data_IF_420877952800
#
_entry.id   IF_420877952800
#
_cell.length_a   1.000
_cell.length_b   1.000
_cell.length_c   1.000
_cell.angle_alpha   90.00
_cell.angle_beta   90.00
_cell.angle_gamma   90.00
#
_symmetry.space_group_name_H-M   'P 1'
#
loop_
_entity.id
_entity.type
_entity.pdbx_description
1 polymer ?
#
# COMPACT_ATOMS: atom_id res chain seq x y z
N UNK A 1 -59.21 41.35 -17.63
CA UNK A 1 -57.97 41.02 -17.70
C UNK A 1 -56.78 41.06 -16.28
N UNK A 2 -57.60 40.51 -15.49
CA UNK A 2 -56.70 39.90 -14.16
C UNK A 2 -55.82 38.82 -13.92
N UNK A 3 -56.30 37.86 -14.61
CA UNK A 3 -56.33 36.42 -13.90
C UNK A 3 -55.39 35.40 -14.63
N UNK A 4 -54.69 36.38 -15.93
CA UNK A 4 -53.13 35.58 -16.73
C UNK A 4 -52.14 36.30 -15.93
N UNK A 5 -52.12 37.01 -15.11
CA UNK A 5 -50.60 36.89 -14.27
C UNK A 5 -50.68 36.75 -12.99
N UNK A 6 -51.60 35.84 -12.54
CA UNK A 6 -51.28 34.86 -11.24
C UNK A 6 -51.08 33.61 -11.57
N UNK A 7 -51.02 32.96 -12.66
CA UNK A 7 -50.99 31.94 -12.91
C UNK A 7 -49.10 31.98 -13.45
N UNK A 8 -48.74 32.33 -14.41
CA UNK A 8 -47.26 32.99 -14.69
C UNK A 8 -46.31 33.11 -12.99
N UNK A 9 -46.94 33.83 -12.25
CA UNK A 9 -46.13 33.94 -10.97
C UNK A 9 -45.91 32.56 -10.21
N UNK A 10 -46.95 31.66 -9.96
CA UNK A 10 -47.00 30.74 -9.16
C UNK A 10 -46.49 29.46 -10.19
N UNK A 11 -46.04 29.49 -11.75
CA UNK A 11 -45.06 28.68 -12.32
C UNK A 11 -43.46 29.07 -12.28
N UNK A 12 -43.48 30.26 -11.98
CA UNK A 12 -42.00 31.35 -12.31
C UNK A 12 -41.53 30.19 -10.63
N UNK A 13 -42.24 30.44 -9.15
CA UNK A 13 -42.55 29.66 -8.07
C UNK A 13 -41.88 28.46 -7.81
N UNK A 14 -42.27 27.61 -8.75
CA UNK A 14 -41.89 26.26 -8.73
C UNK A 14 -41.07 25.61 -9.68
N UNK A 15 -40.41 26.76 -10.69
CA UNK A 15 -39.32 26.36 -11.00
C UNK A 15 -38.52 26.72 -10.71
N UNK A 16 -38.19 27.79 -9.67
CA UNK A 16 -37.31 28.04 -8.55
C UNK A 16 -36.89 26.99 -7.58
N UNK A 17 -38.03 27.03 -7.20
CA UNK A 17 -38.12 25.48 -6.14
C UNK A 17 -37.40 24.47 -6.88
N UNK A 18 -38.38 23.68 -8.16
CA UNK A 18 -37.42 23.07 -9.02
C UNK A 18 -36.21 23.13 -9.11
N UNK A 19 -35.90 23.98 -9.49
CA UNK A 19 -33.87 24.25 -10.03
C UNK A 19 -33.21 24.30 -8.67
N UNK A 20 -33.52 25.05 -7.69
CA UNK A 20 -32.88 24.86 -6.49
C UNK A 20 -32.51 23.49 -5.61
N UNK A 21 -33.62 22.97 -5.74
CA UNK A 21 -33.80 21.37 -5.43
C UNK A 21 -32.87 20.64 -6.36
N UNK A 22 -32.77 20.81 -7.40
CA UNK A 22 -31.87 19.77 -8.32
C UNK A 22 -30.34 20.25 -7.62
N UNK A 23 -30.15 21.27 -8.21
CA UNK A 23 -28.67 22.28 -7.76
C UNK A 23 -28.29 21.77 -6.29
N UNK A 24 -29.37 21.59 -5.34
CA UNK A 24 -28.48 20.63 -4.44
C UNK A 24 -28.19 19.69 -4.10
N UNK A 25 -29.32 18.54 -4.88
CA UNK A 25 -28.87 17.38 -5.03
C UNK A 25 -27.13 17.15 -6.03
N UNK A 26 -27.41 18.00 -6.88
CA UNK A 26 -26.20 18.20 -7.37
C UNK A 26 -24.76 18.34 -7.07
N UNK A 27 -25.19 19.24 -6.08
CA UNK A 27 -23.62 19.80 -5.36
C UNK A 27 -23.38 18.72 -4.29
N UNK A 28 -24.59 18.04 -3.71
CA UNK A 28 -24.31 16.87 -3.24
C UNK A 28 -23.35 15.78 -3.55
N UNK A 29 -24.09 15.26 -4.79
CA UNK A 29 -23.61 14.19 -5.47
C UNK A 29 -22.33 14.82 -5.70
N UNK A 30 -21.95 16.05 -5.87
CA UNK A 30 -19.96 16.31 -6.85
C UNK A 30 -19.16 16.58 -5.46
N UNK A 31 -20.13 16.66 -4.16
CA UNK A 31 -19.04 16.64 -2.86
C UNK A 31 -18.83 15.27 -2.56
N UNK A 32 -19.52 14.32 -2.58
CA UNK A 32 -19.34 12.44 -2.67
C UNK A 32 -18.51 12.09 -3.05
N UNK A 33 -18.31 12.69 -4.70
CA UNK A 33 -17.35 12.31 -5.70
C UNK A 33 -16.14 12.34 -5.64
N UNK A 34 -15.99 13.72 -4.88
CA UNK A 34 -14.77 14.68 -4.96
C UNK A 34 -13.79 13.95 -3.56
N UNK A 35 -15.02 13.54 -2.33
CA UNK A 35 -14.32 13.03 -0.92
C UNK A 35 -14.23 11.81 -1.49
N UNK A 36 -14.96 10.86 -2.13
CA UNK A 36 -14.23 9.19 -2.79
C UNK A 36 -12.96 9.21 -3.55
N UNK A 37 -12.84 10.27 -4.36
CA UNK A 37 -11.64 10.99 -5.39
C UNK A 37 -10.26 11.04 -4.23
N UNK A 38 -10.54 11.33 -3.56
CA UNK A 38 -9.34 11.92 -2.44
C UNK A 38 -9.18 10.62 -2.10
N UNK A 39 -9.62 9.88 -1.14
CA UNK A 39 -9.57 8.88 -0.34
C UNK A 39 -8.98 7.87 -1.72
N UNK A 40 -8.86 7.60 -2.50
CA UNK A 40 -8.99 6.76 -3.44
C UNK A 40 -7.11 7.09 -3.93
N UNK A 41 -7.16 8.23 -3.81
CA UNK A 41 -5.75 9.07 -4.47
C UNK A 41 -4.96 8.91 -3.31
N UNK A 42 -5.06 8.78 -1.92
CA UNK A 42 -4.26 8.66 -0.87
C UNK A 42 -4.28 7.06 -0.79
N UNK A 43 -5.19 5.93 -1.06
CA UNK A 43 -5.21 4.40 -0.82
C UNK A 43 -3.79 4.58 -1.93
N UNK A 44 -4.26 4.81 -2.87
CA UNK A 44 -3.40 4.32 -4.16
C UNK A 44 -1.69 5.00 -3.89
N UNK A 45 -1.83 6.35 -3.41
CA UNK A 45 -0.45 6.62 -2.69
C UNK A 45 0.08 5.67 -1.84
N UNK A 46 -0.42 5.30 -0.65
CA UNK A 46 0.31 4.21 -0.02
C UNK A 46 0.25 3.08 -0.35
N UNK A 47 -0.37 2.64 -0.81
CA UNK A 47 0.15 1.42 -1.54
C UNK A 47 0.90 1.50 -2.59
N UNK A 48 1.33 2.36 -3.16
CA UNK A 48 2.62 2.46 -4.14
C UNK A 48 4.16 2.63 -3.21
N UNK A 49 3.90 3.52 -1.69
CA UNK A 49 4.99 3.77 -1.23
C UNK A 49 4.96 2.01 -0.43
N UNK A 50 3.98 1.53 -0.25
CA UNK A 50 4.69 0.21 0.50
C UNK A 50 4.91 -0.94 -0.50
N UNK A 51 4.82 -0.84 -1.81
CA UNK A 51 5.75 -1.49 -2.80
C UNK A 51 6.93 -1.73 -2.64
N UNK A 52 7.32 -0.11 -2.93
CA UNK A 52 8.63 0.75 -2.96
C UNK A 52 9.55 -0.18 -1.22
N UNK A 53 8.79 -0.22 -0.59
CA UNK A 53 9.15 -0.44 0.37
C UNK A 53 9.90 -1.65 1.13
N UNK A 54 8.53 -2.81 0.17
CA UNK A 54 8.87 -3.98 0.44
C UNK A 54 10.36 -4.45 -0.47
N UNK A 55 10.21 -3.52 -2.09
CA UNK A 55 11.31 -3.68 -2.90
C UNK A 55 12.72 -3.15 -2.70
N UNK A 56 12.33 -2.52 -1.71
CA UNK A 56 14.01 -1.92 -0.90
C UNK A 56 14.36 -3.04 0.11
N UNK A 57 13.57 -3.81 0.41
CA UNK A 57 13.66 -4.85 1.60
C UNK A 57 13.98 -6.33 0.77
N UNK A 58 13.43 -6.21 0.11
CA UNK A 58 13.92 -7.70 -0.89
C UNK A 58 15.59 -7.14 -1.57
N UNK A 59 15.68 -5.79 -2.16
CA UNK A 59 16.76 -5.59 -2.58
C UNK A 59 17.88 -5.73 -1.44
N UNK A 60 17.95 -5.23 -0.32
CA UNK A 60 18.75 -5.43 1.21
C UNK A 60 18.89 -6.96 1.50
N UNK A 61 17.82 -7.57 1.57
CA UNK A 61 17.93 -9.17 1.27
C UNK A 61 19.15 -9.74 0.86
N UNK A 62 19.18 -9.01 -0.88
CA UNK A 62 19.88 -9.65 -1.93
C UNK A 62 21.06 -9.24 -1.45
N UNK A 63 21.87 -8.13 -1.25
CA UNK A 63 22.69 -7.46 -0.47
C UNK A 63 23.58 -8.48 0.29
N UNK A 64 22.57 -8.64 1.53
CA UNK A 64 22.86 -9.15 2.73
C UNK A 64 23.72 -10.67 2.40
N UNK A 65 22.56 -11.28 1.33
CA UNK A 65 23.61 -12.67 0.66
C UNK A 65 24.14 -12.55 -0.17
N UNK A 66 24.73 -11.64 -0.98
CA UNK A 66 25.53 -11.82 -1.86
C UNK A 66 26.96 -11.35 -1.01
N UNK A 67 26.95 -10.67 0.29
CA UNK A 67 28.42 -10.52 1.18
C UNK A 67 28.13 -12.01 1.76
N UNK A 68 27.00 -12.87 2.36
CA UNK A 68 27.27 -13.93 2.85
C UNK A 68 25.78 -14.55 3.21
N UNK A 69 25.64 -15.74 2.81
CA UNK A 69 24.06 -16.52 2.51
C UNK A 69 24.06 -17.01 3.96
N UNK A 70 24.82 -17.64 5.28
CA UNK A 70 24.51 -17.41 5.96
C UNK A 70 24.21 -16.79 7.12
N UNK A 71 23.96 -15.56 6.60
CA UNK A 71 23.36 -14.51 7.71
C UNK A 71 22.12 -14.52 7.20
N UNK A 72 21.39 -15.43 6.37
CA UNK A 72 19.87 -15.07 6.16
C UNK A 72 19.31 -16.47 7.13
N UNK A 73 19.32 -16.77 8.64
CA UNK A 73 19.02 -17.53 9.41
C UNK A 73 17.26 -17.36 8.95
N UNK A 74 16.29 -18.85 9.18
CA UNK A 74 15.29 -18.83 9.18
C UNK A 74 14.66 -17.49 10.73
N UNK A 75 13.50 -17.11 10.12
CA UNK A 75 12.81 -16.22 11.02
C UNK A 75 12.26 -15.02 11.09
N UNK A 76 11.90 -14.30 11.61
CA UNK A 76 11.01 -13.43 11.01
C UNK A 76 11.98 -11.62 11.63
N UNK A 77 12.16 -10.61 10.82
CA UNK A 77 12.87 -9.85 11.27
C UNK A 77 12.59 -8.19 10.53
N UNK A 78 12.94 -7.06 10.94
CA UNK A 78 12.85 -5.82 10.69
C UNK A 78 13.98 -5.79 9.90
N UNK A 79 14.21 -4.22 9.18
CA UNK A 79 15.44 -3.63 8.37
C UNK A 79 15.96 -2.88 9.05
N UNK A 80 17.53 -2.70 9.49
CA UNK A 80 18.19 -2.19 9.52
C UNK A 80 19.44 -1.15 9.00
N UNK A 81 19.07 0.24 8.82
CA UNK A 81 20.29 0.70 7.90
C UNK A 81 21.00 1.87 8.69
N UNK A 82 22.00 1.11 9.32
CA UNK A 82 23.36 1.80 9.38
C UNK A 82 24.27 2.95 8.57
N UNK A 83 25.13 2.15 8.08
CA UNK A 83 25.91 1.57 7.03
C UNK A 83 25.99 0.55 6.17
N UNK A 84 24.97 -0.67 6.67
CA UNK A 84 25.10 -1.13 5.65
C UNK A 84 23.74 -1.95 5.84
N UNK A 85 23.11 -2.43 5.30
CA UNK A 85 21.86 -3.29 5.42
C UNK A 85 21.95 -4.48 6.44
N UNK A 86 21.41 -4.69 7.68
CA UNK A 86 21.27 -5.51 8.51
C UNK A 86 19.86 -6.37 8.83
N UNK A 87 19.64 -7.59 8.95
CA UNK A 87 18.38 -8.11 9.41
C UNK A 87 18.41 -7.31 11.00
N UNK A 88 17.51 -7.09 11.41
CA UNK A 88 17.24 -7.16 12.84
C UNK A 88 15.92 -7.60 13.50
N UNK A 89 16.09 -8.38 14.71
CA UNK A 89 14.99 -8.56 15.66
C UNK A 89 13.74 -7.53 15.93
N UNK A 90 14.19 -6.47 15.51
CA UNK A 90 13.57 -5.11 16.31
C UNK A 90 12.10 -4.61 14.90
N UNK A 91 11.24 -4.47 15.27
CA UNK A 91 10.13 -4.03 14.29
C UNK A 91 10.59 -2.79 13.39
N UNK A 92 10.44 -2.81 11.95
CA UNK A 92 10.77 -2.09 11.72
C UNK A 92 9.34 -1.17 11.08
N UNK A 93 9.99 0.30 11.36
CA UNK A 93 8.66 0.98 11.22
C UNK A 93 8.68 2.35 10.66
N UNK A 94 8.59 2.51 9.20
CA UNK A 94 8.85 3.66 8.50
C UNK A 94 7.46 4.66 8.58
N UNK A 95 7.32 5.89 9.25
CA UNK A 95 5.66 6.44 9.12
C UNK A 95 4.75 5.44 9.76
N UNK A 96 4.13 5.41 8.30
CA UNK A 96 2.79 4.63 9.05
C UNK A 96 2.82 3.60 8.48
N UNK A 97 4.25 2.96 8.31
CA UNK A 97 4.17 1.80 7.83
C UNK A 97 5.17 1.03 8.60
N UNK A 98 4.47 -0.63 8.49
CA UNK A 98 5.44 -1.57 9.44
C UNK A 98 6.19 -2.59 8.39
N UNK A 99 7.35 -3.01 8.34
CA UNK A 99 7.84 -3.89 7.20
C UNK A 99 8.39 -5.03 8.23
N UNK A 100 7.82 -6.13 7.94
CA UNK A 100 8.22 -7.51 8.18
C UNK A 100 9.16 -8.18 7.12
N UNK A 101 9.92 -8.99 7.57
CA UNK A 101 10.78 -9.57 6.05
C UNK A 101 10.70 -11.30 7.16
N UNK A 102 10.03 -12.07 6.60
CA UNK A 102 10.36 -13.61 6.47
C UNK A 102 11.31 -14.77 5.84
N UNK A 103 12.15 -15.28 6.83
CA UNK A 103 12.40 -16.14 6.19
C UNK A 103 12.38 -17.46 6.10
N UNK A 104 12.46 -18.09 5.23
CA UNK A 104 12.28 -19.81 5.50
C UNK A 104 13.34 -20.43 4.58
N UNK A 105 13.68 -21.42 5.29
CA UNK A 105 14.69 -22.21 4.21
C UNK A 105 13.73 -23.63 3.42
N UNK A 106 14.19 -23.44 2.14
CA UNK A 106 13.60 -24.43 1.45
C UNK A 106 14.47 -25.47 1.47
N UNK A 107 15.76 -25.60 1.44
CA UNK A 107 16.79 -26.17 1.96
C UNK A 107 18.16 -25.67 1.88
N UNK A 108 19.36 -26.11 1.64
CA UNK A 108 20.87 -26.02 2.46
C UNK A 108 21.04 -24.84 1.33
N UNK A 109 20.83 -24.69 0.23
CA UNK A 109 21.10 -23.80 -1.17
C UNK A 109 19.87 -22.72 -1.39
N UNK A 110 18.85 -22.87 -0.67
CA UNK A 110 17.96 -21.88 -1.12
C UNK A 110 16.56 -21.41 -0.01
N UNK A 111 16.59 -20.62 0.14
CA UNK A 111 15.40 -19.85 1.03
C UNK A 111 14.79 -18.88 0.09
N UNK A 112 13.27 -18.68 0.97
CA UNK A 112 12.22 -18.01 0.45
C UNK A 112 12.13 -17.17 1.64
N UNK A 113 11.97 -15.75 0.51
CA UNK A 113 11.97 -14.69 1.40
C UNK A 113 10.53 -13.89 1.15
N UNK A 114 10.00 -13.29 1.97
CA UNK A 114 8.70 -12.71 2.22
C UNK A 114 8.36 -11.50 2.39
N UNK A 115 8.53 -10.99 2.04
CA UNK A 115 8.04 -8.93 2.71
C UNK A 115 6.96 -8.91 2.69
N UNK A 116 6.55 -8.55 3.65
CA UNK A 116 4.99 -8.11 4.37
C UNK A 116 5.13 -6.39 4.87
N UNK A 117 4.12 -5.43 4.10
CA UNK A 117 4.27 -3.48 4.32
C UNK A 117 3.03 -4.03 4.86
N UNK A 118 2.39 -3.32 5.75
CA UNK A 118 1.52 -3.59 6.65
C UNK A 118 1.22 -2.01 6.84
N UNK A 119 -0.10 -1.44 6.93
CA UNK A 119 -0.32 0.63 7.54
C UNK A 119 -1.44 0.62 7.49
N UNK A 120 -1.98 1.38 8.68
CA UNK A 120 -3.53 1.27 8.70
C UNK A 120 -4.25 2.48 7.63
N UNK A 121 -5.46 2.01 7.00
CA UNK A 121 -6.11 2.26 6.06
C UNK A 121 -7.31 3.19 6.34
N UNK A 122 -7.28 3.35 8.22
CA UNK A 122 -8.76 3.92 8.42
C UNK A 122 -10.02 2.98 8.34
N UNK A 123 -10.80 3.58 8.39
CA UNK A 123 -12.65 2.93 8.50
C UNK A 123 -12.21 1.42 7.45
N UNK A 124 -11.37 1.41 6.46
CA UNK A 124 -11.39 0.23 6.00
C UNK A 124 -10.62 -0.87 6.08
N UNK A 125 -10.24 -0.92 7.17
CA UNK A 125 -9.09 -1.71 8.02
C UNK A 125 -7.43 -1.73 7.33
N UNK A 126 -6.53 -2.47 7.78
CA UNK A 126 -5.29 -2.53 7.43
C UNK A 126 -4.95 -2.79 5.96
N UNK A 127 -4.48 -1.66 5.49
CA UNK A 127 -3.68 -2.07 3.53
C UNK A 127 -2.43 -2.88 4.09
N UNK A 128 -2.14 -4.20 2.90
CA UNK A 128 -1.35 -4.81 2.94
C UNK A 128 -0.73 -5.17 1.83
N UNK A 129 0.56 -5.16 1.44
CA UNK A 129 1.55 -6.16 0.44
C UNK A 129 2.61 -6.93 0.74
N UNK A 130 2.36 -8.16 0.17
CA UNK A 130 3.36 -8.89 0.68
C UNK A 130 3.86 -9.50 -0.63
N UNK A 131 5.10 -9.11 -1.08
CA UNK A 131 6.10 -10.04 -1.83
C UNK A 131 7.14 -10.78 -1.37
N UNK A 132 7.11 -11.91 -2.07
CA UNK A 132 7.57 -12.73 -2.32
C UNK A 132 8.89 -13.16 -3.34
N UNK A 133 10.40 -13.74 -2.91
CA UNK A 133 11.69 -14.06 -3.83
C UNK A 133 12.09 -15.69 -3.45
N UNK A 134 12.46 -16.35 -4.38
CA UNK A 134 13.57 -17.53 -3.49
C UNK A 134 14.89 -16.82 -3.88
N UNK A 135 16.13 -16.93 -2.72
CA UNK A 135 17.33 -16.82 -3.25
C UNK A 135 18.37 -17.64 -2.99
N UNK A 136 19.17 -17.98 -3.69
CA UNK A 136 19.95 -19.43 -4.06
C UNK A 136 21.04 -18.98 -3.73
N UNK A 137 22.00 -19.91 -2.58
CA UNK A 137 23.25 -19.35 -3.00
C UNK A 137 24.01 -20.04 -3.81
N UNK A 138 24.26 -18.91 -4.32
CA UNK A 138 25.25 -19.15 -6.16
C UNK A 138 27.08 -19.19 -5.56
N UNK A 139 27.09 -18.85 -4.68
CA UNK A 139 28.53 -18.88 -4.29
C UNK A 139 28.84 -20.35 -3.92
N UNK A 140 28.07 -21.43 -3.40
CA UNK A 140 28.03 -23.26 -3.34
C UNK A 140 29.30 -23.68 -4.40
N UNK A 141 29.80 -24.26 -3.97
CA UNK A 141 30.75 -25.06 -4.97
C UNK A 141 29.80 -26.09 -5.32
N UNK A 142 30.08 -26.21 -6.22
CA UNK A 142 29.14 -27.55 -6.35
C UNK A 142 30.47 -28.50 -6.99
N UNK A 143 30.05 -29.26 -5.85
CA UNK A 143 31.36 -30.25 -5.92
C UNK A 143 30.83 -31.26 -6.69
N UNK A 144 31.36 -31.05 -7.93
CA UNK A 144 31.15 -32.61 -9.09
C UNK A 144 31.66 -33.58 -8.95
N UNK A 145 30.62 -34.23 -8.67
CA UNK A 145 30.46 -36.14 -7.96
C UNK A 145 32.07 -36.56 -9.25
N UNK A 146 33.45 -37.42 -8.95
CA UNK A 146 34.09 -38.04 -9.09
C UNK A 146 33.79 -39.07 -9.80
#
# INVERSE_FOLDING_TARGET
MKKEQSATKGFLLFEVVLTSALLALFITAFVGAYLYGEQSAVSAGNRAQAVFLAEEALEAVRNIRDHSFSDLSDGTYGLSKTNVFELSDSEDVIGVFSREIAITEIDADRKNITVNVTWEQGPRGDGVISLSTQLTNWTAVVEEPI
#
